data_IF_296764290418
#
_entry.id   IF_296764290418
#
_cell.length_a   1.000
_cell.length_b   1.000
_cell.length_c   1.000
_cell.angle_alpha   90.00
_cell.angle_beta   90.00
_cell.angle_gamma   90.00
#
_symmetry.space_group_name_H-M   'P 1'
#
loop_
_entity.id
_entity.type
_entity.pdbx_description
1 polymer ?
#
# COMPACT_ATOMS: atom_id res chain seq x y z
N UNK A 1 -15.74 -11.20 -21.21
CA UNK A 1 -15.60 -10.86 -20.03
C UNK A 1 -16.27 -9.00 -20.51
N UNK A 2 -16.97 -8.56 -19.92
CA UNK A 2 -17.91 -7.68 -19.90
C UNK A 2 -17.43 -6.17 -20.02
N UNK A 3 -17.61 -5.42 -20.73
CA UNK A 3 -16.66 -3.85 -20.90
C UNK A 3 -17.50 -2.86 -19.95
N UNK A 4 -18.00 -3.47 -19.10
CA UNK A 4 -18.98 -2.79 -18.15
C UNK A 4 -18.87 -3.01 -16.66
N UNK A 5 -18.47 -4.37 -16.32
CA UNK A 5 -18.54 -4.72 -15.24
C UNK A 5 -17.22 -4.34 -14.23
N UNK A 6 -15.95 -2.98 -14.72
CA UNK A 6 -14.83 -2.85 -14.16
C UNK A 6 -15.42 -2.35 -12.58
N UNK A 7 -15.74 -0.96 -12.35
CA UNK A 7 -16.03 -0.69 -11.69
C UNK A 7 -16.59 -1.80 -10.45
N UNK A 8 -17.65 -2.85 -10.63
CA UNK A 8 -18.26 -3.63 -9.66
C UNK A 8 -16.98 -4.59 -8.79
N UNK A 9 -16.36 -5.38 -10.13
CA UNK A 9 -15.11 -5.97 -9.92
C UNK A 9 -14.08 -5.38 -8.62
N UNK A 10 -14.11 -3.60 -9.14
CA UNK A 10 -12.88 -3.56 -8.15
C UNK A 10 -13.57 -3.18 -6.71
N UNK A 11 -14.91 -2.99 -6.92
CA UNK A 11 -15.39 -3.16 -5.25
C UNK A 11 -15.58 -4.13 -4.69
N UNK A 12 -15.86 -5.47 -5.23
CA UNK A 12 -16.29 -6.26 -4.97
C UNK A 12 -14.54 -7.27 -4.47
N UNK A 13 -13.95 -6.34 -5.12
CA UNK A 13 -12.32 -6.83 -4.15
C UNK A 13 -11.49 -5.97 -3.39
N UNK A 14 -11.88 -5.04 -3.31
CA UNK A 14 -11.61 -4.02 -2.12
C UNK A 14 -12.47 -4.77 -0.68
N UNK A 15 -13.81 -4.72 -1.28
CA UNK A 15 -14.82 -5.40 -0.03
C UNK A 15 -14.21 -6.91 0.01
N UNK A 16 -13.58 -7.72 -0.42
CA UNK A 16 -13.42 -8.87 -0.05
C UNK A 16 -11.45 -8.68 0.79
N UNK A 17 -10.96 -7.57 0.33
CA UNK A 17 -9.44 -6.89 1.17
C UNK A 17 -10.37 -6.55 2.78
N UNK A 18 -11.15 -6.07 2.70
CA UNK A 18 -11.55 -5.63 4.28
C UNK A 18 -12.15 -6.76 5.24
N UNK A 19 -13.30 -7.31 4.25
CA UNK A 19 -13.68 -8.55 5.23
C UNK A 19 -12.39 -9.34 5.89
N UNK A 20 -11.27 -9.75 4.81
CA UNK A 20 -9.84 -10.76 5.17
C UNK A 20 -9.39 -9.77 6.24
N UNK A 21 -9.47 -8.14 5.89
CA UNK A 21 -7.89 -7.69 6.99
C UNK A 21 -9.18 -7.47 8.65
N UNK A 22 -10.68 -7.52 8.36
CA UNK A 22 -11.10 -7.84 10.02
C UNK A 22 -11.06 -8.82 10.28
N UNK A 23 -10.74 -10.11 9.84
CA UNK A 23 -10.45 -11.55 10.03
C UNK A 23 -9.20 -11.80 10.78
N UNK A 24 -8.09 -11.59 10.08
CA UNK A 24 -6.78 -11.48 10.37
C UNK A 24 -6.14 -9.97 11.02
N UNK A 25 -6.93 -9.34 11.22
CA UNK A 25 -6.52 -8.01 12.44
C UNK A 25 -6.65 -6.41 11.72
N UNK A 26 -6.65 -5.75 12.14
CA UNK A 26 -6.69 -4.28 11.70
C UNK A 26 -5.92 -3.38 11.67
N UNK A 27 -4.56 -3.75 12.73
CA UNK A 27 -3.00 -3.49 12.62
C UNK A 27 -2.41 -4.23 11.73
N UNK A 28 -1.46 -3.57 11.23
CA UNK A 28 -0.68 -4.03 10.15
C UNK A 28 0.73 -4.05 11.86
N UNK A 29 0.74 -3.58 12.56
CA UNK A 29 1.97 -3.86 13.86
C UNK A 29 1.55 -5.10 14.52
N UNK A 30 0.97 -6.17 14.05
CA UNK A 30 0.63 -7.00 14.81
C UNK A 30 2.04 -8.23 15.44
N UNK A 31 2.63 -8.53 16.92
CA UNK A 31 3.42 -9.16 16.92
C UNK A 31 3.74 -10.61 16.24
N UNK A 32 2.36 -11.35 15.96
CA UNK A 32 2.69 -12.46 15.48
C UNK A 32 1.84 -12.42 14.03
N UNK A 33 2.20 -11.65 12.84
CA UNK A 33 1.55 -11.17 11.64
C UNK A 33 1.11 -12.32 11.05
N UNK A 34 0.23 -12.34 9.98
CA UNK A 34 -0.05 -12.92 8.78
C UNK A 34 0.63 -12.57 7.49
N UNK A 35 1.77 -13.60 6.93
CA UNK A 35 2.46 -12.71 6.17
C UNK A 35 1.56 -12.63 4.35
N UNK A 36 0.51 -13.91 4.61
CA UNK A 36 -0.10 -13.59 3.13
C UNK A 36 -1.46 -13.07 3.34
N UNK A 37 -2.57 -13.12 4.31
CA UNK A 37 -4.05 -12.44 4.39
C UNK A 37 -3.85 -11.57 5.73
N UNK A 38 -3.03 -11.03 6.11
CA UNK A 38 -2.71 -9.64 6.86
C UNK A 38 -2.89 -8.50 6.24
N UNK A 39 -2.99 -7.35 7.11
CA UNK A 39 -2.83 -6.33 6.38
C UNK A 39 -1.19 -5.51 6.08
N UNK A 40 -1.41 -5.22 4.73
CA UNK A 40 0.04 -5.04 3.54
C UNK A 40 0.59 -6.48 3.83
N UNK A 41 0.13 -7.76 4.09
CA UNK A 41 0.46 -8.85 3.15
C UNK A 41 0.91 -9.24 1.86
N UNK A 42 1.02 -9.80 1.57
CA UNK A 42 1.12 -10.61 -0.11
C UNK A 42 -0.52 -10.59 -0.96
N UNK A 43 -1.21 -10.71 0.12
CA UNK A 43 -2.90 -10.76 -0.66
C UNK A 43 -2.94 -9.67 -1.60
N UNK A 44 -2.76 -8.87 -0.58
CA UNK A 44 -3.37 -6.95 -0.55
C UNK A 44 -2.61 -6.63 -1.95
N UNK A 45 -1.02 -6.80 -2.32
CA UNK A 45 -0.46 -7.04 -3.15
C UNK A 45 -1.08 -7.79 -4.69
N UNK A 46 -1.32 -9.23 -4.44
CA UNK A 46 -2.21 -9.88 -5.69
C UNK A 46 -3.89 -9.12 -5.61
N UNK A 47 -4.27 -8.83 -5.04
CA UNK A 47 -5.12 -7.87 -4.61
C UNK A 47 -5.30 -6.31 -6.48
N UNK A 48 -4.30 -5.76 -5.96
CA UNK A 48 -4.32 -4.81 -6.86
C UNK A 48 -3.60 -5.56 -8.13
N UNK A 49 -2.71 -6.37 -8.33
CA UNK A 49 -2.65 -7.39 -9.40
C UNK A 49 -3.31 -7.79 -10.47
N UNK A 50 -4.58 -8.26 -9.38
CA UNK A 50 -5.83 -8.85 -10.57
C UNK A 50 -6.85 -7.87 -10.59
N UNK A 51 -6.77 -6.58 -9.77
CA UNK A 51 -7.69 -5.36 -10.44
C UNK A 51 -6.91 -4.86 -11.76
N UNK A 52 -5.71 -4.47 -11.62
CA UNK A 52 -4.78 -4.37 -12.97
C UNK A 52 -4.92 -5.12 -13.93
N UNK A 53 -4.87 -6.60 -14.18
CA UNK A 53 -5.30 -7.38 -15.20
C UNK A 53 -6.78 -7.45 -15.75
N UNK A 54 -8.21 -7.28 -14.55
CA UNK A 54 -9.18 -6.82 -14.84
C UNK A 54 -9.53 -5.39 -15.56
N UNK A 55 -9.29 -4.68 -14.57
CA UNK A 55 -9.79 -3.45 -14.94
C UNK A 55 -9.11 -2.22 -16.06
N UNK A 56 -7.82 -2.34 -15.89
CA UNK A 56 -6.65 -1.78 -16.81
C UNK A 56 -5.97 -2.04 -18.22
N UNK A 57 -6.41 -3.87 -17.98
CA UNK A 57 -6.61 -4.68 -18.96
C UNK A 57 -4.90 -5.58 -19.18
N UNK A 58 -3.92 -5.00 -17.88
CA UNK A 58 -2.77 -5.47 -18.28
C UNK A 58 -2.15 -6.84 -17.69
N UNK A 59 -1.23 -7.50 -18.58
CA UNK A 59 -0.83 -8.92 -18.43
C UNK A 59 0.40 -8.75 -17.16
N UNK A 60 1.15 -7.62 -17.10
CA UNK A 60 2.55 -7.56 -16.17
C UNK A 60 1.73 -6.33 -15.23
N UNK A 61 3.06 -6.70 -14.21
CA UNK A 61 2.73 -5.28 -13.52
C UNK A 61 3.62 -3.93 -14.39
N UNK A 62 4.18 -4.51 -14.64
CA UNK A 62 5.02 -3.19 -15.60
C UNK A 62 4.11 -2.46 -16.39
N UNK A 63 3.43 -3.26 -17.14
CA UNK A 63 2.18 -2.34 -17.69
C UNK A 63 1.04 -1.21 -16.64
N UNK A 64 1.47 -1.40 -15.60
CA UNK A 64 0.71 -0.58 -14.60
C UNK A 64 1.29 0.97 -14.41
N UNK A 65 2.52 1.06 -14.94
CA UNK A 65 3.55 2.04 -15.79
C UNK A 65 2.95 2.64 -16.44
N UNK A 66 3.41 2.22 -17.36
CA UNK A 66 2.68 2.72 -18.95
C UNK A 66 0.96 3.33 -18.91
N UNK A 67 0.19 2.54 -18.24
CA UNK A 67 -1.46 3.04 -17.75
C UNK A 67 -1.05 4.36 -16.49
N UNK A 68 -0.38 4.58 -16.26
CA UNK A 68 0.13 5.93 -15.20
C UNK A 68 -0.71 5.70 -13.79
N UNK A 69 -0.56 4.08 -13.45
CA UNK A 69 -1.03 3.82 -12.15
C UNK A 69 -0.03 3.98 -11.18
N UNK A 70 1.13 3.37 -11.84
CA UNK A 70 2.22 3.23 -10.74
C UNK A 70 3.37 4.30 -11.51
N UNK A 71 3.87 5.32 -10.72
CA UNK A 71 5.02 5.53 -11.28
C UNK A 71 6.63 4.22 -11.30
N UNK A 72 7.23 4.22 -11.58
CA UNK A 72 8.94 3.44 -11.80
C UNK A 72 9.38 2.83 -10.56
N UNK A 73 9.15 4.17 -9.64
CA UNK A 73 9.77 4.05 -8.54
C UNK A 73 8.75 3.46 -7.63
N UNK A 74 7.85 3.45 -7.61
CA UNK A 74 6.28 2.89 -6.90
C UNK A 74 6.28 1.50 -7.36
N UNK A 75 6.56 1.06 -8.51
CA UNK A 75 6.47 -0.15 -9.36
C UNK A 75 7.72 -1.49 -8.95
N UNK A 76 8.95 -0.34 -8.25
CA UNK A 76 9.77 -1.25 -8.07
C UNK A 76 9.70 -1.09 -6.49
N UNK A 77 9.07 -0.82 -5.64
CA UNK A 77 9.04 -0.83 -4.05
C UNK A 77 7.46 -1.88 -4.61
N UNK A 78 6.56 -1.93 -5.41
CA UNK A 78 6.07 -2.96 -5.02
C UNK A 78 6.57 -4.31 -5.41
N UNK A 79 7.73 -4.38 -6.47
CA UNK A 79 8.50 -5.95 -6.76
C UNK A 79 9.27 -6.25 -5.14
N UNK A 80 9.94 -5.46 -4.59
CA UNK A 80 10.59 -5.26 -3.39
C UNK A 80 10.17 -6.04 -2.21
N UNK A 81 8.56 -5.08 -1.75
CA UNK A 81 7.46 -5.95 -1.11
C UNK A 81 7.18 -7.13 -1.65
N UNK A 82 6.50 -7.63 -2.87
CA UNK A 82 6.56 -8.73 -3.31
C UNK A 82 7.39 -9.90 -2.76
N UNK A 83 8.99 -9.25 -3.09
CA UNK A 83 9.74 -10.44 -3.18
C UNK A 83 9.99 -11.18 -1.55
N UNK A 84 10.41 -9.53 -0.63
CA UNK A 84 10.39 -9.90 0.33
C UNK A 84 9.66 -11.05 1.19
N UNK A 85 8.45 -11.10 0.87
CA UNK A 85 7.21 -11.10 1.73
C UNK A 85 7.11 -12.50 1.23
N UNK A 86 7.43 -13.02 -0.13
CA UNK A 86 7.30 -14.07 -0.62
C UNK A 86 8.92 -15.16 -0.10
N UNK A 87 10.09 -14.41 0.01
CA UNK A 87 10.94 -15.23 0.80
C UNK A 87 10.69 -15.22 2.34
N UNK A 88 9.95 -14.22 3.12
CA UNK A 88 9.48 -14.43 4.16
C UNK A 88 8.64 -15.94 4.14
N UNK A 89 7.92 -16.14 3.50
CA UNK A 89 6.79 -17.09 3.27
C UNK A 89 7.24 -18.25 3.20
N UNK A 90 8.19 -18.66 2.30
CA UNK A 90 9.15 -19.87 1.57
C UNK A 90 9.73 -20.12 2.80
N UNK A 91 10.77 -19.34 3.11
CA UNK A 91 11.47 -19.63 4.72
C UNK A 91 11.05 -19.65 6.11
N UNK A 92 9.18 -20.03 5.90
CA UNK A 92 8.50 -20.11 7.05
C UNK A 92 7.96 -21.76 6.64
N UNK A 93 7.46 -21.88 5.71
CA UNK A 93 7.51 -22.92 4.79
C UNK A 93 8.51 -23.92 4.96
N UNK A 94 9.69 -23.72 4.62
CA UNK A 94 10.81 -24.36 4.77
C UNK A 94 10.98 -24.79 6.63
N UNK A 95 10.82 -23.87 6.81
CA UNK A 95 11.57 -24.28 8.70
C UNK A 95 10.30 -25.39 9.06
N UNK A 96 8.93 -24.66 8.81
CA UNK A 96 7.81 -25.67 9.92
C UNK A 96 7.28 -26.91 8.86
N UNK A 97 8.01 -26.99 8.00
CA UNK A 97 7.14 -27.97 6.84
C UNK A 97 5.77 -28.33 6.61
N UNK A 98 4.62 -27.26 6.43
CA UNK A 98 3.93 -26.91 6.31
C UNK A 98 3.31 -25.27 5.80
N UNK A 99 1.90 -25.14 5.62
CA UNK A 99 1.37 -24.07 4.88
C UNK A 99 1.56 -23.12 5.93
N UNK A 100 2.20 -22.62 6.55
CA UNK A 100 2.23 -21.74 7.31
C UNK A 100 2.61 -20.78 7.51
N UNK A 101 1.06 -19.81 7.53
CA UNK A 101 1.21 -18.26 7.12
C UNK A 101 1.18 -17.07 8.55
N UNK A 102 1.12 -17.58 9.39
CA UNK A 102 1.35 -16.86 10.72
C UNK A 102 2.92 -16.95 10.93
N UNK A 103 3.64 -15.88 11.37
CA UNK A 103 4.65 -15.61 11.86
C UNK A 103 4.93 -15.39 13.33
N UNK A 104 4.55 -16.50 13.98
CA UNK A 104 4.61 -17.35 15.52
C UNK A 104 6.18 -16.58 15.80
N UNK A 105 5.65 -15.80 17.35
CA UNK A 105 7.03 -15.45 18.00
C UNK A 105 8.15 -16.54 17.98
N UNK A 106 7.94 -17.13 18.62
CA UNK A 106 8.60 -18.74 18.55
C UNK A 106 9.53 -18.52 17.03
N UNK A 107 8.86 -18.68 16.11
CA UNK A 107 9.91 -19.14 14.81
C UNK A 107 10.69 -17.33 14.31
N UNK A 108 10.44 -16.23 14.56
CA UNK A 108 10.49 -15.21 14.26
C UNK A 108 12.12 -15.12 14.36
N UNK A 109 12.73 -15.41 15.26
CA UNK A 109 14.63 -15.63 15.59
C UNK A 109 14.95 -16.36 14.22
N UNK A 110 14.61 -17.79 13.92
CA UNK A 110 15.09 -18.24 12.84
C UNK A 110 15.02 -17.76 11.94
N UNK A 111 13.79 -17.48 11.65
CA UNK A 111 13.40 -16.78 10.10
C UNK A 111 14.09 -15.68 10.13
N UNK A 112 14.96 -14.92 11.01
CA UNK A 112 15.37 -13.78 10.81
C UNK A 112 17.15 -13.97 10.55
N UNK A 113 17.33 -15.33 11.31
CA UNK A 113 18.66 -16.07 11.05
C UNK A 113 18.74 -16.31 9.44
N UNK A 114 17.61 -16.97 9.00
CA UNK A 114 17.62 -17.82 7.85
C UNK A 114 17.31 -16.55 6.36
N UNK A 115 17.58 -15.34 6.76
CA UNK A 115 17.24 -14.37 5.81
C UNK A 115 18.35 -13.47 5.67
N UNK A 116 19.41 -13.33 7.16
CA UNK A 116 20.71 -13.25 6.53
C UNK A 116 20.57 -11.53 7.84
N UNK A 117 19.55 -11.42 8.59
CA UNK A 117 19.74 -10.83 9.30
C UNK A 117 20.89 -11.10 10.84
N UNK A 118 21.59 -9.98 10.61
CA UNK A 118 22.65 -9.92 12.13
C UNK A 118 22.17 -9.21 13.12
N UNK A 119 22.69 -9.22 14.31
CA UNK A 119 22.82 -8.05 15.42
C UNK A 119 23.68 -6.72 15.20
N UNK A 120 23.20 -5.96 16.05
CA UNK A 120 23.60 -4.59 15.56
C UNK A 120 23.45 -3.95 17.47
N UNK A 121 24.53 -2.98 17.46
CA UNK A 121 24.70 -2.51 18.71
C UNK A 121 23.05 -2.22 19.19
N UNK A 122 22.25 -2.47 19.95
CA UNK A 122 21.11 -1.88 20.29
C UNK A 122 19.71 -2.67 19.87
N UNK A 123 20.00 -3.51 18.99
CA UNK A 123 19.05 -4.05 17.81
C UNK A 123 19.67 -5.41 17.67
N UNK A 124 18.34 -6.33 18.54
CA UNK A 124 18.67 -7.59 17.82
C UNK A 124 18.33 -8.29 16.51
N UNK A 125 18.62 -9.49 15.77
CA UNK A 125 18.35 -9.92 14.44
C UNK A 125 17.08 -9.57 14.52
N UNK A 126 16.34 -10.16 15.56
CA UNK A 126 14.50 -10.57 15.14
C UNK A 126 14.19 -9.03 15.37
N UNK A 127 14.34 -8.23 15.86
CA UNK A 127 13.96 -6.76 15.92
C UNK A 127 14.03 -5.98 14.53
N UNK A 128 15.23 -6.22 13.66
CA UNK A 128 15.97 -5.78 12.60
C UNK A 128 14.68 -6.29 11.69
N UNK A 129 14.70 -7.43 11.54
CA UNK A 129 13.71 -8.11 10.85
C UNK A 129 12.50 -7.64 10.82
N UNK A 130 11.67 -8.04 12.11
CA UNK A 130 10.61 -7.04 12.86
C UNK A 130 10.72 -5.77 12.26
N UNK A 131 11.19 -5.20 12.67
CA UNK A 131 11.16 -4.08 11.94
C UNK A 131 11.37 -3.54 10.12
N UNK A 132 11.77 -4.33 9.67
CA UNK A 132 12.02 -4.15 8.19
C UNK A 132 10.45 -4.83 7.53
N UNK A 133 9.70 -5.71 8.02
CA UNK A 133 8.89 -6.73 7.82
C UNK A 133 7.55 -5.35 8.08
N UNK A 134 7.41 -4.93 9.19
CA UNK A 134 6.49 -3.03 9.24
C UNK A 134 6.69 -2.46 8.53
N UNK A 135 8.17 -1.79 7.85
CA UNK A 135 8.18 -1.04 6.97
C UNK A 135 7.83 -2.02 5.43
N UNK A 136 7.60 -3.29 5.22
CA UNK A 136 7.56 -3.18 3.46
C UNK A 136 5.91 -3.36 4.05
N UNK A 137 5.12 -3.73 5.37
CA UNK A 137 3.90 -3.71 5.04
C UNK A 137 2.90 -2.41 4.97
N UNK A 138 4.24 -1.90 4.97
CA UNK A 138 3.83 -0.26 4.92
C UNK A 138 3.78 -0.07 3.74
N UNK A 139 4.51 0.54 2.92
CA UNK A 139 4.87 0.27 1.70
C UNK A 139 3.84 -0.54 1.00
N UNK A 140 3.46 -1.92 1.37
CA UNK A 140 2.36 -2.36 0.64
C UNK A 140 0.55 -1.26 1.28
N UNK A 141 0.70 -0.71 2.02
CA UNK A 141 -0.42 0.13 2.41
C UNK A 141 -0.62 1.38 1.48
N UNK A 142 0.65 1.56 1.62
CA UNK A 142 1.12 2.72 0.48
C UNK A 142 0.57 3.29 -0.95
N UNK A 143 0.93 1.96 -1.22
CA UNK A 143 0.99 1.36 -2.84
C UNK A 143 -0.55 0.91 -2.81
N UNK A 144 -1.28 0.14 -2.06
CA UNK A 144 -2.65 0.28 -2.35
C UNK A 144 -3.61 1.70 -2.14
N UNK A 145 -2.79 2.45 -1.65
CA UNK A 145 -3.23 4.02 -1.33
C UNK A 145 -3.26 4.80 -2.49
N UNK A 146 -2.12 3.82 -3.39
CA UNK A 146 -2.08 4.79 -4.50
C UNK A 146 -2.48 4.42 -5.45
N UNK A 147 -2.56 2.97 -5.52
CA UNK A 147 -3.41 2.09 -6.97
C UNK A 147 -4.90 2.86 -6.92
N UNK A 148 -5.29 2.53 -5.14
CA UNK A 148 -6.91 3.26 -5.16
C UNK A 148 -7.22 4.50 -5.97
N UNK A 149 -6.25 5.37 -5.49
CA UNK A 149 -6.64 6.81 -6.08
C UNK A 149 -6.62 7.01 -7.72
N UNK A 150 -5.56 5.93 -8.23
CA UNK A 150 -5.54 5.89 -9.70
C UNK A 150 -7.11 5.46 -10.00
N UNK A 151 -7.54 4.67 -9.54
CA UNK A 151 -8.56 3.55 -9.96
C UNK A 151 -9.96 4.94 -9.84
N UNK A 152 -9.55 5.21 -9.02
CA UNK A 152 -11.00 6.64 -8.39
C UNK A 152 -11.13 7.65 -9.73
N UNK A 153 -9.78 8.26 -10.10
CA UNK A 153 -9.22 9.46 -11.25
C UNK A 153 -9.73 8.37 -12.34
N UNK A 154 -9.32 7.50 -13.12
CA UNK A 154 -9.88 6.49 -14.26
C UNK A 154 -11.30 6.30 -14.04
N UNK A 155 -12.09 6.18 -12.69
CA UNK A 155 -13.54 6.20 -13.13
C UNK A 155 -14.06 7.17 -13.32
N UNK A 156 -13.45 8.40 -12.88
CA UNK A 156 -14.24 10.08 -13.19
C UNK A 156 -14.39 10.28 -14.42
N UNK A 157 -13.40 10.00 -15.16
CA UNK A 157 -12.93 10.15 -16.78
C UNK A 157 -14.24 9.53 -17.65
N UNK A 158 -15.19 8.49 -17.34
CA UNK A 158 -15.57 7.38 -17.59
C UNK A 158 -17.04 7.83 -17.66
N UNK A 159 -17.45 9.11 -16.66
CA UNK A 159 -19.42 9.43 -16.84
C UNK A 159 -19.60 10.64 -17.45
N UNK A 160 -20.20 10.31 -18.83
CA UNK A 160 -20.92 10.91 -19.57
C UNK A 160 -21.36 12.03 -19.29
N UNK A 161 -20.88 13.18 -19.74
CA UNK A 161 -21.82 14.84 -19.07
C UNK A 161 -20.87 15.61 -18.25
N UNK A 162 -19.75 15.04 -17.99
CA UNK A 162 -18.95 15.48 -16.69
C UNK A 162 -17.59 16.13 -17.48
N UNK A 163 -17.57 15.88 -18.71
CA UNK A 163 -16.17 16.41 -19.71
C UNK A 163 -16.51 18.00 -19.65
N UNK A 164 -17.35 18.93 -19.70
CA UNK A 164 -17.21 20.25 -19.81
C UNK A 164 -16.87 20.90 -18.38
N UNK A 165 -17.23 20.16 -17.44
CA UNK A 165 -16.90 21.10 -15.87
C UNK A 165 -15.21 20.64 -15.44
N UNK A 166 -15.27 19.03 -15.58
CA UNK A 166 -13.66 18.69 -15.00
C UNK A 166 -12.41 18.55 -15.72
N UNK A 167 -12.56 19.32 -17.00
CA UNK A 167 -11.52 19.68 -17.79
C UNK A 167 -10.67 21.20 -16.94
N UNK A 168 -11.29 21.60 -15.52
CA UNK A 168 -11.20 22.51 -15.12
C UNK A 168 -10.88 21.87 -13.68
N UNK A 169 -10.67 20.52 -13.33
CA UNK A 169 -10.23 19.73 -12.41
C UNK A 169 -9.16 19.15 -12.12
N UNK A 170 -8.45 18.98 -13.03
CA UNK A 170 -7.21 18.84 -13.37
C UNK A 170 -6.40 19.33 -12.48
N UNK A 171 -5.89 18.62 -11.57
CA UNK A 171 -4.41 19.26 -10.38
C UNK A 171 -4.88 20.25 -9.84
N UNK A 172 -5.58 20.53 -9.82
CA UNK A 172 -6.54 21.90 -8.44
C UNK A 172 -5.70 21.63 -7.17
N UNK A 173 -4.79 21.48 -7.33
CA UNK A 173 -4.02 21.60 -5.48
C UNK A 173 -4.29 22.74 -4.93
N UNK A 174 -5.42 22.44 -4.05
CA UNK A 174 -6.25 23.33 -3.12
C UNK A 174 -5.81 23.49 -2.36
N UNK A 175 -5.33 24.85 -1.45
CA UNK A 175 -4.79 25.05 -0.40
C UNK A 175 -6.35 24.65 0.73
N UNK A 176 -5.78 24.38 1.68
CA UNK A 176 -6.67 23.82 2.92
C UNK A 176 -6.89 24.91 3.51
N UNK A 177 -8.10 25.17 3.21
CA UNK A 177 -9.00 26.09 4.15
C UNK A 177 -8.08 26.89 5.58
N UNK A 178 -7.75 28.08 5.39
CA UNK A 178 -6.59 28.30 7.08
C UNK A 178 -5.04 27.99 7.07
N UNK A 179 -4.56 27.71 5.53
CA UNK A 179 -3.17 27.36 5.59
C UNK A 179 -3.00 27.30 4.31
N UNK A 180 -1.48 27.88 3.75
CA UNK A 180 -0.78 27.72 2.73
C UNK A 180 -0.05 26.52 2.44
N UNK A 181 0.39 26.03 3.86
CA UNK A 181 0.94 25.03 4.09
C UNK A 181 0.80 23.56 3.36
N UNK A 182 -0.41 23.66 3.42
CA UNK A 182 -0.99 22.32 3.03
C UNK A 182 -2.05 22.63 1.63
N UNK A 183 -2.28 21.42 1.25
CA UNK A 183 -2.84 21.40 -0.02
C UNK A 183 -3.88 19.72 -0.12
N UNK A 184 -5.15 20.10 -0.58
CA UNK A 184 -6.28 18.34 -0.73
C UNK A 184 -5.82 18.33 -2.20
N UNK A 185 -5.90 17.14 -1.92
CA UNK A 185 -5.46 16.49 -3.57
C UNK A 185 -6.22 14.96 -3.10
N UNK A 186 -7.37 14.61 -3.87
CA UNK A 186 -8.70 13.68 -3.63
C UNK A 186 -9.01 13.46 -2.63
N UNK A 187 -9.19 13.85 -1.84
CA UNK A 187 -9.35 14.15 -0.41
C UNK A 187 -8.32 13.72 0.35
N UNK A 188 -7.10 13.95 0.59
CA UNK A 188 -5.95 13.62 1.07
C UNK A 188 -4.98 15.19 1.39
N UNK A 189 -4.39 15.27 2.57
CA UNK A 189 -3.91 16.33 2.98
C UNK A 189 -2.63 16.11 2.39
N UNK A 190 -1.78 16.83 1.91
CA UNK A 190 -0.23 16.68 0.78
C UNK A 190 0.05 18.09 1.84
N UNK A 191 1.78 18.11 1.43
CA UNK A 191 2.15 19.35 1.60
C UNK A 191 2.51 20.16 0.69
N UNK A 192 2.58 21.35 0.79
CA UNK A 192 2.30 22.36 -0.92
C UNK A 192 3.67 22.33 -1.14
N UNK A 193 5.11 21.64 -0.48
CA UNK A 193 6.40 21.80 -0.56
C UNK A 193 7.26 21.44 0.35
N UNK A 194 8.31 21.02 -0.07
CA UNK A 194 9.05 19.95 0.70
C UNK A 194 9.69 20.32 2.04
N UNK A 195 9.77 22.08 2.23
CA UNK A 195 9.99 22.65 3.37
C UNK A 195 9.09 22.86 4.38
N UNK A 196 7.88 22.86 4.37
CA UNK A 196 6.76 22.76 4.87
C UNK A 196 6.84 22.67 6.42
N UNK A 197 7.65 21.60 6.99
CA UNK A 197 8.51 21.68 8.08
C UNK A 197 9.30 22.05 8.65
N UNK A 198 10.34 22.10 7.83
CA UNK A 198 11.24 22.69 8.36
C UNK A 198 11.02 24.45 8.50
N UNK A 199 10.27 24.74 7.77
CA UNK A 199 9.96 26.43 7.79
C UNK A 199 9.20 26.44 9.12
N UNK A 200 8.30 25.92 9.62
CA UNK A 200 7.26 25.59 10.49
C UNK A 200 6.96 24.41 11.31
N UNK A 201 7.59 23.76 12.36
CA UNK A 201 7.68 22.29 13.15
C UNK A 201 6.29 22.18 13.16
N UNK A 202 5.95 23.24 13.91
CA UNK A 202 4.28 23.34 14.13
C UNK A 202 3.64 22.50 13.40
N UNK A 203 4.20 22.56 12.50
CA UNK A 203 2.94 21.95 10.85
C UNK A 203 3.03 20.28 11.15
N UNK A 204 3.93 19.71 11.92
CA UNK A 204 4.06 18.28 11.90
C UNK A 204 2.59 17.82 13.00
N UNK A 205 2.02 19.01 14.00
CA UNK A 205 0.92 18.70 14.87
C UNK A 205 -0.41 18.78 14.17
N UNK A 206 0.08 20.45 13.35
CA UNK A 206 -1.32 20.76 12.39
C UNK A 206 -2.28 20.20 11.43
N UNK A 207 -0.69 19.06 11.13
CA UNK A 207 -1.20 18.02 10.22
C UNK A 207 -2.18 17.10 10.43
N UNK A 208 -1.79 16.31 11.63
CA UNK A 208 -2.90 15.41 12.15
C UNK A 208 -4.10 16.11 12.51
N UNK A 209 -4.58 18.10 12.91
CA UNK A 209 -5.40 18.51 13.57
C UNK A 209 -6.16 18.78 12.21
N UNK A 210 -6.04 18.80 10.71
CA UNK A 210 -6.57 18.95 9.78
C UNK A 210 -6.93 17.72 9.13
N UNK A 211 -6.49 16.49 9.58
CA UNK A 211 -6.81 15.22 8.86
C UNK A 211 -7.88 14.82 9.56
N UNK A 212 -8.03 15.13 10.66
CA UNK A 212 -9.50 14.83 12.00
C UNK A 212 -10.85 15.34 11.05
#
# INVERSE_FOLDING_TARGET
VVRTTGPEYVQAKLAERDDRHAKAGESRYLVEPNVKDGKGGLRDLQTLFWIGKYFYRVRTGEELVDKGVFTEGEYREFQKAEDFLWAVRCHMHFLTGKAEERLHFDIQREIAERLGYTTHPGLSAVERFMKHYFLVAKDVGDLTRIFCAALEEEQAKHVPGFNRIFLTFSRRKRKLAGTSDFIVDNHRINIADDQVFERDPVNLLRLFWFAD
#
